data_IF_887405511195
#
_entry.id   IF_887405511195
#
_cell.length_a   1.000
_cell.length_b   1.000
_cell.length_c   1.000
_cell.angle_alpha   90.00
_cell.angle_beta   90.00
_cell.angle_gamma   90.00
#
_symmetry.space_group_name_H-M   'P 1'
#
loop_
_entity.id
_entity.type
_entity.pdbx_description
1 polymer ?
#
# COMPACT_ATOMS: atom_id res chain seq x y z
N UNK A 1 -10.92 30.34 23.81
CA UNK A 1 -10.45 28.92 24.25
C UNK A 1 -11.40 27.97 23.71
N UNK A 2 -11.29 27.69 22.63
CA UNK A 2 -12.06 26.68 22.16
C UNK A 2 -11.57 25.14 22.65
N UNK A 3 -11.45 24.47 23.35
CA UNK A 3 -11.07 23.32 23.31
C UNK A 3 -12.42 22.42 22.61
N UNK A 4 -12.10 22.45 21.26
CA UNK A 4 -13.31 21.60 20.57
C UNK A 4 -12.64 19.81 20.75
N UNK A 5 -13.66 19.69 21.85
CA UNK A 5 -13.39 18.04 21.49
C UNK A 5 -13.29 17.33 20.39
N UNK A 6 -11.62 16.83 20.41
CA UNK A 6 -11.58 15.83 19.79
C UNK A 6 -12.97 14.85 19.37
N UNK A 7 -13.88 14.92 18.18
CA UNK A 7 -14.46 13.74 18.19
C UNK A 7 -14.09 12.74 17.79
N UNK A 8 -14.28 11.69 17.79
CA UNK A 8 -13.79 10.04 17.67
C UNK A 8 -13.86 10.43 16.25
N UNK A 9 -12.27 10.37 15.66
CA UNK A 9 -11.32 10.61 14.58
C UNK A 9 -10.36 9.64 14.40
N UNK A 10 -10.75 9.01 12.97
CA UNK A 10 -10.18 7.95 11.75
C UNK A 10 -8.88 8.43 11.19
N UNK A 11 -7.70 7.83 10.95
CA UNK A 11 -7.05 8.63 10.34
C UNK A 11 -5.80 7.60 9.42
N UNK A 12 -6.15 7.34 8.22
CA UNK A 12 -5.18 6.48 7.23
C UNK A 12 -3.56 7.10 7.12
N UNK A 13 -2.57 6.28 7.05
CA UNK A 13 -0.73 7.08 7.49
C UNK A 13 -0.10 6.32 6.39
N UNK A 14 -0.41 6.75 5.43
CA UNK A 14 0.32 5.59 4.58
C UNK A 14 1.64 5.48 3.84
N UNK A 15 2.11 4.38 4.48
CA UNK A 15 3.86 4.67 4.41
C UNK A 15 4.43 4.31 3.10
N UNK A 16 5.60 5.15 2.02
CA UNK A 16 5.95 4.66 1.03
C UNK A 16 7.50 5.03 1.15
N UNK A 17 8.15 4.13 -0.22
CA UNK A 17 9.40 4.24 -0.23
C UNK A 17 10.22 2.69 -0.86
N UNK A 18 11.54 2.89 -1.36
CA UNK A 18 12.10 1.22 -1.54
C UNK A 18 12.25 0.47 -0.81
N UNK A 19 12.41 -0.71 -0.86
CA UNK A 19 12.85 -1.86 0.31
C UNK A 19 13.90 -1.25 0.82
N UNK A 20 14.48 -1.54 2.10
CA UNK A 20 15.30 -0.78 2.62
C UNK A 20 15.57 0.43 3.36
N UNK A 21 14.37 1.64 3.03
CA UNK A 21 14.54 2.42 3.16
C UNK A 21 13.77 3.00 4.88
N UNK A 22 13.43 1.56 5.46
CA UNK A 22 13.08 1.59 6.91
C UNK A 22 11.78 2.34 7.46
N UNK A 23 10.93 1.62 6.61
CA UNK A 23 9.50 1.96 6.78
C UNK A 23 8.97 0.97 7.96
N UNK A 24 9.49 0.29 7.83
CA UNK A 24 9.19 -0.51 9.05
C UNK A 24 9.33 -0.03 10.63
N UNK A 25 10.58 0.10 10.40
CA UNK A 25 11.03 0.64 11.52
C UNK A 25 10.48 2.48 12.03
N UNK A 26 9.91 3.04 11.34
CA UNK A 26 8.88 4.31 10.99
C UNK A 26 8.09 3.65 11.73
N UNK A 27 7.54 3.03 11.47
CA UNK A 27 6.30 2.26 11.53
C UNK A 27 5.72 2.03 13.24
N UNK A 28 6.93 1.00 13.88
CA UNK A 28 7.13 0.47 14.96
C UNK A 28 7.30 2.19 15.88
N UNK A 29 8.16 3.01 15.17
CA UNK A 29 8.23 4.20 16.17
C UNK A 29 7.17 5.06 16.41
N UNK A 30 6.31 5.14 15.57
CA UNK A 30 4.70 5.84 15.45
C UNK A 30 4.36 5.09 16.19
N UNK A 31 4.22 3.62 16.25
CA UNK A 31 3.17 2.88 17.09
C UNK A 31 3.66 3.47 18.79
N UNK A 32 5.09 3.34 18.93
CA UNK A 32 5.60 3.39 20.45
C UNK A 32 5.44 5.15 20.57
N UNK A 33 5.62 5.98 20.01
CA UNK A 33 5.36 7.27 20.32
C UNK A 33 3.87 7.92 20.34
N UNK A 34 3.07 7.42 19.49
CA UNK A 34 1.46 8.25 19.12
C UNK A 34 0.99 7.21 20.26
N UNK A 35 1.16 5.74 20.98
CA UNK A 35 0.75 5.06 21.94
C UNK A 35 1.14 6.05 23.15
N UNK A 36 2.24 6.47 23.24
CA UNK A 36 2.62 6.97 24.86
C UNK A 36 2.48 8.54 24.79
N UNK A 37 2.50 9.62 23.51
CA UNK A 37 1.83 11.10 23.54
C UNK A 37 0.67 11.32 24.37
N UNK A 38 -0.41 10.49 24.33
CA UNK A 38 -1.88 10.23 24.38
C UNK A 38 -1.93 10.52 26.44
N UNK A 39 -0.84 9.67 27.03
CA UNK A 39 -0.77 9.41 28.76
C UNK A 39 -0.20 10.81 28.97
N UNK A 40 0.84 11.50 28.59
CA UNK A 40 1.06 12.91 28.96
C UNK A 40 0.73 13.88 29.09
N UNK A 41 -0.13 14.31 27.75
CA UNK A 41 -1.02 16.24 27.96
C UNK A 41 -2.20 15.53 29.04
N UNK A 42 -2.52 14.82 29.84
CA UNK A 42 -4.11 15.14 30.23
C UNK A 42 -4.23 14.66 32.12
N UNK A 43 -3.33 13.80 32.82
CA UNK A 43 -3.44 13.66 34.16
C UNK A 43 -2.94 15.11 35.02
N UNK A 44 -3.77 15.51 34.99
CA UNK A 44 -4.28 16.42 36.32
C UNK A 44 -5.63 16.47 36.91
N UNK A 45 -7.27 16.76 36.36
CA UNK A 45 -7.89 17.23 36.29
C UNK A 45 -9.42 16.59 35.95
N UNK A 46 -9.27 15.96 34.86
CA UNK A 46 -10.93 15.39 34.43
C UNK A 46 -10.79 13.97 33.86
N UNK A 47 -12.26 13.20 34.68
CA UNK A 47 -12.35 11.99 34.14
C UNK A 47 -13.04 11.78 33.02
N UNK A 48 -12.05 11.45 31.74
CA UNK A 48 -12.44 11.43 30.44
C UNK A 48 -11.38 10.81 29.75
N UNK A 49 -10.98 9.37 30.36
CA UNK A 49 -9.90 8.73 29.09
C UNK A 49 -9.85 8.85 27.57
N UNK A 50 -10.00 9.72 27.28
CA UNK A 50 -9.50 9.98 25.54
C UNK A 50 -8.63 8.91 25.28
N UNK A 51 -8.35 7.45 24.71
CA UNK A 51 -7.48 6.62 24.46
C UNK A 51 -7.35 7.22 22.56
N UNK A 52 -5.63 6.82 22.52
CA UNK A 52 -5.78 6.92 21.09
C UNK A 52 -4.98 5.76 20.69
N UNK A 53 -5.55 4.80 19.63
CA UNK A 53 -5.24 3.57 19.55
C UNK A 53 -4.75 3.72 18.05
N UNK A 54 -3.27 2.81 18.08
CA UNK A 54 -2.29 2.68 16.43
C UNK A 54 -2.69 1.12 16.32
N UNK A 55 -2.83 1.17 14.97
CA UNK A 55 -2.99 -0.16 14.39
C UNK A 55 -1.92 -0.07 13.43
N UNK A 56 -1.29 -1.09 13.01
CA UNK A 56 0.30 -1.51 12.35
C UNK A 56 -0.54 -2.71 10.98
N UNK A 57 -0.64 -2.19 10.14
CA UNK A 57 -1.09 -3.14 8.91
C UNK A 57 0.38 -3.45 8.14
N UNK A 58 1.49 -4.11 8.30
CA UNK A 58 2.19 -4.87 6.95
C UNK A 58 1.31 -6.08 6.31
N UNK A 59 2.26 -5.50 5.06
CA UNK A 59 1.61 -6.59 3.96
C UNK A 59 2.75 -7.66 3.87
N UNK A 60 4.45 -6.81 4.56
CA UNK A 60 5.37 -8.28 4.70
C UNK A 60 5.65 -9.25 5.92
N UNK A 61 4.59 -9.11 6.96
CA UNK A 61 4.63 -9.55 8.13
C UNK A 61 3.37 -10.47 8.28
N UNK A 62 2.32 -10.03 7.34
CA UNK A 62 1.21 -11.33 7.31
C UNK A 62 1.08 -12.40 6.34
N UNK A 63 1.57 -13.68 6.76
CA UNK A 63 0.58 -14.45 6.49
C UNK A 63 0.47 -15.40 8.05
N UNK A 64 -0.49 -15.22 8.53
CA UNK A 64 -1.71 -16.54 9.29
C UNK A 64 -2.59 -16.51 7.83
N UNK A 65 -2.51 -17.94 8.33
CA UNK A 65 -3.35 -18.75 6.90
C UNK A 65 -4.59 -18.76 7.08
N UNK A 66 -5.49 -17.43 7.92
CA UNK A 66 -6.60 -17.40 8.01
C UNK A 66 -7.36 -15.87 8.22
N UNK A 67 -6.70 -14.85 7.69
CA UNK A 67 -6.96 -13.75 7.27
C UNK A 67 -7.25 -12.94 5.80
N UNK A 68 -8.38 -13.21 5.34
CA UNK A 68 -9.17 -12.76 4.13
C UNK A 68 -8.08 -11.53 3.65
N UNK A 69 -6.78 -11.68 2.57
CA UNK A 69 -6.03 -10.63 2.13
C UNK A 69 -6.96 -10.38 0.74
N UNK A 70 -7.54 -9.01 1.18
CA UNK A 70 -8.23 -8.05 0.26
C UNK A 70 -8.28 -6.65 0.40
N UNK A 71 -8.86 -5.82 0.30
CA UNK A 71 -9.29 -4.15 0.56
C UNK A 71 -10.69 -4.26 1.17
N UNK A 72 -10.75 -5.59 1.63
CA UNK A 72 -11.95 -6.04 2.54
C UNK A 72 -11.13 -6.39 4.08
N UNK A 73 -10.02 -6.91 4.52
CA UNK A 73 -9.34 -6.43 5.47
C UNK A 73 -9.58 -5.08 6.03
N UNK A 74 -8.89 -3.98 5.14
CA UNK A 74 -8.93 -2.79 5.93
C UNK A 74 -10.43 -1.94 5.26
N UNK A 75 -11.27 -2.34 4.75
CA UNK A 75 -12.69 -1.59 4.56
C UNK A 75 -13.43 -2.71 5.86
N UNK A 76 -13.52 -4.11 6.35
CA UNK A 76 -13.42 -4.79 7.43
C UNK A 76 -13.33 -4.47 8.50
N UNK A 77 -11.69 -3.99 8.88
CA UNK A 77 -11.51 -3.14 10.08
C UNK A 77 -11.93 -1.62 10.29
N UNK A 78 -12.37 -1.06 9.43
CA UNK A 78 -12.79 -0.16 9.65
C UNK A 78 -14.51 -0.23 9.47
N UNK A 79 -14.65 -1.43 9.05
CA UNK A 79 -16.23 -1.49 8.85
C UNK A 79 -16.33 -2.08 10.88
N UNK A 80 -15.46 -2.64 11.32
CA UNK A 80 -15.45 -3.46 12.26
C UNK A 80 -15.22 -2.45 13.52
N UNK A 81 -14.30 -1.52 13.44
CA UNK A 81 -14.11 -0.01 14.01
C UNK A 81 -15.08 0.52 13.82
N UNK A 82 -16.25 0.69 13.06
CA UNK A 82 -17.11 1.19 12.94
C UNK A 82 -17.97 0.37 13.76
N UNK A 83 -18.54 -0.27 13.75
CA UNK A 83 -19.54 -1.80 14.38
C UNK A 83 -19.37 -1.86 15.82
N UNK A 84 -17.69 -1.78 16.34
CA UNK A 84 -17.40 -1.58 17.36
C UNK A 84 -16.55 -3.06 18.01
N UNK A 85 -16.60 -4.11 16.89
CA UNK A 85 -16.67 -5.44 16.81
C UNK A 85 -15.26 -6.14 16.57
N UNK A 86 -14.01 -6.13 17.83
CA UNK A 86 -12.78 -6.33 17.44
C UNK A 86 -12.13 -7.81 17.83
N UNK A 87 -11.28 -8.07 16.42
CA UNK A 87 -10.70 -9.41 16.79
C UNK A 87 -9.01 -9.30 16.68
N UNK A 88 -8.26 -9.84 17.15
CA UNK A 88 -6.83 -9.61 17.71
C UNK A 88 -6.33 -7.67 18.66
N UNK A 89 -6.38 -8.28 20.07
CA UNK A 89 -6.49 -7.38 21.03
C UNK A 89 -7.67 -6.40 21.84
N UNK A 90 -7.26 -6.49 23.01
CA UNK A 90 -8.51 -5.65 23.15
C UNK A 90 -8.60 -4.38 23.21
N UNK A 91 -9.15 -4.11 21.71
CA UNK A 91 -9.49 -2.42 22.24
C UNK A 91 -9.81 -1.48 23.23
N UNK A 92 -9.53 -1.31 24.13
CA UNK A 92 -10.09 -0.37 25.48
C UNK A 92 -10.79 0.82 24.60
N UNK A 93 -11.96 0.68 24.36
CA UNK A 93 -13.22 2.09 24.29
C UNK A 93 -12.45 3.34 23.87
N UNK A 94 -11.10 3.47 23.03
CA UNK A 94 -10.63 4.99 21.96
C UNK A 94 -11.65 5.39 21.36
N UNK A 95 -11.39 6.23 21.55
CA UNK A 95 -12.41 7.58 20.82
C UNK A 95 -11.38 7.85 19.78
N UNK A 96 -10.22 7.71 19.45
CA UNK A 96 -9.37 8.06 18.26
C UNK A 96 -8.59 6.34 17.68
N UNK A 97 -8.73 6.53 16.24
CA UNK A 97 -7.79 5.37 15.83
C UNK A 97 -6.78 5.82 14.94
N UNK A 98 -5.42 5.47 14.54
CA UNK A 98 -4.46 5.54 13.67
C UNK A 98 -4.35 4.63 13.10
N UNK A 99 -4.16 4.55 11.74
CA UNK A 99 -3.91 3.25 11.39
C UNK A 99 -2.71 3.25 10.21
N UNK A 100 -1.28 2.42 10.61
CA UNK A 100 -0.12 2.81 9.72
C UNK A 100 -0.66 2.03 8.59
N UNK A 101 -0.06 1.86 7.45
CA UNK A 101 0.26 1.28 6.32
C UNK A 101 1.36 0.81 6.06
N UNK A 102 1.83 -0.08 6.38
CA UNK A 102 3.22 -0.11 5.85
C UNK A 102 3.68 -1.45 4.46
N UNK A 103 3.67 -0.66 3.53
CA UNK A 103 4.14 -1.55 2.23
C UNK A 103 4.73 -0.20 1.32
N UNK A 104 5.66 -0.78 0.07
CA UNK A 104 6.38 0.03 -0.87
C UNK A 104 5.96 1.23 -1.56
N UNK A 105 4.47 0.65 -1.41
CA UNK A 105 3.77 1.80 -1.97
C UNK A 105 4.18 2.90 -3.21
N UNK A 106 4.75 2.27 -3.90
CA UNK A 106 5.79 2.48 -5.32
C UNK A 106 5.25 3.18 -6.26
N UNK A 107 3.72 2.99 -6.72
CA UNK A 107 3.10 3.50 -7.10
C UNK A 107 1.86 4.93 -7.11
N UNK A 108 1.70 5.46 -7.58
CA UNK A 108 0.65 6.94 -7.16
C UNK A 108 -0.78 5.98 -6.81
N UNK A 109 -1.08 5.15 -7.76
CA UNK A 109 -2.24 4.36 -7.83
C UNK A 109 -2.60 3.55 -6.82
N UNK A 110 -1.53 3.06 -6.14
CA UNK A 110 -1.50 2.39 -4.73
C UNK A 110 -1.73 3.39 -3.81
N UNK A 111 -1.48 4.17 -3.59
CA UNK A 111 -1.46 5.27 -2.46
C UNK A 111 -3.03 5.94 -2.69
N UNK A 112 -3.62 6.31 -3.72
CA UNK A 112 -5.36 7.04 -4.43
C UNK A 112 -5.80 6.14 -3.88
N UNK A 113 -5.90 4.28 -3.76
CA UNK A 113 -6.85 3.52 -3.60
C UNK A 113 -6.97 4.16 -1.70
N UNK A 114 -6.00 3.87 -0.81
CA UNK A 114 -6.24 4.15 0.70
C UNK A 114 -6.82 5.65 0.70
N UNK A 115 -6.39 6.56 -0.17
CA UNK A 115 -7.32 8.03 -0.45
C UNK A 115 -8.40 8.12 -0.46
N UNK A 116 -9.20 7.28 -1.51
CA UNK A 116 -10.49 6.52 -1.74
C UNK A 116 -11.09 6.11 -0.82
N UNK A 117 -10.47 4.88 0.17
CA UNK A 117 -11.39 4.91 1.52
C UNK A 117 -11.39 5.89 2.57
N UNK A 118 -10.14 6.41 2.35
CA UNK A 118 -10.03 7.52 3.60
C UNK A 118 -11.70 8.52 2.97
N UNK A 119 -11.96 9.21 2.01
CA UNK A 119 -12.68 9.83 1.52
C UNK A 119 -14.13 9.09 1.86
N UNK A 120 -14.14 7.76 1.42
CA UNK A 120 -15.54 7.06 1.15
C UNK A 120 -16.03 6.81 3.01
N UNK A 121 -14.88 6.59 3.69
CA UNK A 121 -15.46 6.70 5.23
C UNK A 121 -15.17 8.12 6.01
N UNK A 122 -14.86 9.14 5.61
CA UNK A 122 -14.97 10.43 6.32
C UNK A 122 -13.57 10.47 7.15
N UNK A 123 -12.24 9.61 6.48
CA UNK A 123 -11.32 9.65 7.39
C UNK A 123 -10.09 10.69 7.25
N UNK A 124 -8.98 11.08 7.94
CA UNK A 124 -7.94 11.80 7.98
C UNK A 124 -7.14 11.01 7.10
N UNK A 125 -6.90 11.38 6.01
CA UNK A 125 -5.28 11.09 5.29
C UNK A 125 -4.39 11.53 5.28
N UNK A 126 -3.20 10.31 5.52
CA UNK A 126 -1.54 11.34 5.19
C UNK A 126 -0.58 10.65 4.74
N UNK A 127 0.23 11.02 4.07
CA UNK A 127 1.34 10.02 3.43
C UNK A 127 2.56 10.09 4.27
N UNK A 128 3.86 9.41 4.20
CA UNK A 128 5.08 9.65 4.70
C UNK A 128 5.74 9.10 3.52
N UNK A 129 6.37 9.90 2.66
CA UNK A 129 6.99 9.01 1.38
C UNK A 129 8.84 9.46 2.43
N UNK A 130 9.58 7.71 2.64
CA UNK A 130 10.72 8.04 3.00
C UNK A 130 11.68 7.93 1.77
N UNK A 131 12.16 8.94 1.59
CA UNK A 131 13.69 9.40 0.66
C UNK A 131 14.96 8.32 0.77
N UNK A 132 15.13 7.80 0.42
CA UNK A 132 16.59 6.77 0.70
C UNK A 132 17.66 6.79 -0.36
N UNK A 133 18.68 6.76 -0.11
CA UNK A 133 19.73 6.62 -1.10
C UNK A 133 19.49 5.16 -1.08
N UNK A 134 19.53 5.17 -2.99
CA UNK A 134 19.37 3.57 -3.30
C UNK A 134 20.84 2.63 -2.91
N UNK A 135 21.94 3.42 -2.15
CA UNK A 135 23.22 2.49 -2.02
C UNK A 135 23.02 2.08 -0.15
N UNK A 136 22.52 3.04 0.13
CA UNK A 136 22.08 3.40 1.63
C UNK A 136 20.62 2.01 1.98
N UNK A 137 20.09 1.76 1.06
CA UNK A 137 19.31 0.66 0.78
C UNK A 137 19.63 -0.29 0.71
N UNK A 138 20.78 -0.51 -0.34
CA UNK A 138 21.38 -1.97 -0.45
C UNK A 138 21.97 -2.36 0.76
N UNK A 139 22.71 -1.62 1.43
CA UNK A 139 23.75 -1.47 2.37
C UNK A 139 22.20 -2.54 3.21
N UNK A 140 22.20 -2.01 3.84
CA UNK A 140 20.52 -1.57 5.35
C UNK A 140 19.66 -3.47 4.18
N UNK A 141 20.02 -3.69 3.08
CA UNK A 141 18.73 -4.75 2.81
C UNK A 141 19.76 -6.11 3.14
N UNK A 142 20.96 -5.93 2.88
CA UNK A 142 21.77 -7.22 3.54
C UNK A 142 21.83 -7.64 4.77
N UNK A 143 20.85 -6.59 6.01
CA UNK A 143 20.89 -7.49 7.55
C UNK A 143 19.31 -7.20 7.62
N UNK A 144 18.76 -7.37 6.92
CA UNK A 144 17.20 -8.04 6.59
C UNK A 144 17.19 -9.50 6.79
N UNK A 145 16.19 -9.69 7.73
CA UNK A 145 16.03 -11.33 7.89
C UNK A 145 15.10 -11.96 6.39
N UNK A 146 14.81 -11.48 5.04
CA UNK A 146 14.75 -11.84 4.41
C UNK A 146 15.43 -10.87 3.22
N UNK A 147 16.63 -10.50 3.01
CA UNK A 147 16.88 -9.89 1.91
C UNK A 147 17.25 -10.11 0.31
N UNK A 148 16.34 -9.36 -0.46
CA UNK A 148 16.11 -9.26 -1.60
C UNK A 148 17.06 -8.88 -2.67
N UNK A 149 16.80 -9.64 -3.61
CA UNK A 149 18.39 -8.84 -5.08
C UNK A 149 18.31 -7.28 -5.34
N UNK A 150 19.54 -6.68 -5.43
CA UNK A 150 19.81 -6.14 -5.55
C UNK A 150 19.45 -5.28 -6.82
N UNK A 151 19.37 -5.68 -7.78
CA UNK A 151 18.44 -5.78 -8.95
C UNK A 151 16.82 -5.43 -8.54
N UNK A 152 16.31 -5.93 -7.87
CA UNK A 152 15.01 -5.85 -7.36
C UNK A 152 15.10 -4.14 -6.78
N UNK A 153 16.21 -4.06 -5.85
CA UNK A 153 15.66 -2.13 -5.27
C UNK A 153 16.12 -1.33 -6.24
N UNK A 154 16.81 -1.33 -7.20
CA UNK A 154 17.19 -0.72 -8.04
C UNK A 154 16.12 -0.40 -9.39
N UNK A 155 15.75 -1.83 -9.43
CA UNK A 155 14.42 -1.63 -10.79
C UNK A 155 13.17 -0.88 -9.45
N UNK A 156 12.95 -1.12 -8.61
CA UNK A 156 11.97 -0.49 -7.59
C UNK A 156 12.13 1.02 -7.64
N UNK A 157 13.72 1.27 -7.36
CA UNK A 157 13.91 2.81 -7.13
C UNK A 157 13.75 3.46 -8.59
N UNK A 158 14.00 2.91 -9.71
CA UNK A 158 13.66 3.72 -10.93
C UNK A 158 11.75 3.48 -11.28
N UNK A 159 11.57 2.93 -10.20
CA UNK A 159 10.24 2.91 -10.40
C UNK A 159 8.60 3.50 -9.79
N UNK A 160 9.55 4.18 -8.26
CA UNK A 160 9.21 4.51 -7.43
C UNK A 160 8.40 6.43 -7.98
N UNK A 161 7.33 6.54 -7.45
CA UNK A 161 6.44 7.81 -7.81
C UNK A 161 6.74 8.47 -6.19
N UNK A 162 7.17 9.34 -6.35
CA UNK A 162 7.14 10.28 -5.45
C UNK A 162 5.97 10.81 -4.99
N UNK A 163 5.17 11.20 -3.88
CA UNK A 163 4.07 11.97 -3.83
C UNK A 163 4.34 13.58 -4.36
N UNK A 164 3.47 14.27 -5.27
CA UNK A 164 3.54 15.20 -6.38
C UNK A 164 2.23 15.91 -5.98
N UNK A 165 2.22 17.25 -5.21
CA UNK A 165 0.72 18.31 -5.27
C UNK A 165 0.53 19.03 -6.18
N UNK A 166 1.52 18.88 -7.10
CA UNK A 166 1.10 19.98 -8.41
C UNK A 166 0.32 18.81 -9.54
N UNK A 167 0.47 17.56 -9.77
CA UNK A 167 -0.44 16.33 -10.09
C UNK A 167 -1.25 16.14 -9.62
N UNK A 168 -1.26 16.07 -8.19
CA UNK A 168 -2.41 14.92 -7.42
C UNK A 168 -2.59 15.95 -6.20
N UNK A 169 -3.71 16.68 -6.51
CA UNK A 169 -4.18 17.57 -5.42
C UNK A 169 -4.53 16.95 -3.77
N UNK A 170 -5.22 15.45 -4.56
CA UNK A 170 -5.18 14.66 -2.86
C UNK A 170 -4.35 14.44 -2.22
N UNK A 171 -2.49 14.69 -2.63
CA UNK A 171 -1.57 14.39 -1.82
C UNK A 171 -1.26 15.17 -1.13
N UNK A 172 -2.29 16.27 -0.66
CA UNK A 172 -1.68 17.13 -0.26
C UNK A 172 -0.96 17.15 1.61
N UNK A 173 -1.23 16.25 2.05
CA UNK A 173 -0.88 15.65 2.96
C UNK A 173 0.14 15.05 3.06
N UNK A 174 1.17 15.09 2.29
CA UNK A 174 2.42 14.50 2.06
C UNK A 174 3.71 14.68 2.82
N UNK A 175 4.28 14.09 3.25
CA UNK A 175 5.78 15.12 3.45
C UNK A 175 6.76 13.69 3.04
N UNK A 176 7.91 14.43 2.58
CA UNK A 176 9.23 13.64 2.53
C UNK A 176 10.07 13.58 4.17
N UNK A 177 10.04 12.34 4.36
CA UNK A 177 11.33 11.99 5.17
C UNK A 177 12.31 11.82 4.88
N UNK A 178 13.92 12.57 5.07
CA UNK A 178 15.01 11.64 4.95
C UNK A 178 15.58 10.72 6.02
N UNK A 179 16.03 9.59 5.65
CA UNK A 179 16.00 8.69 5.99
C UNK A 179 17.49 8.26 6.07
N UNK A 180 18.88 9.17 5.45
CA UNK A 180 19.52 8.90 5.25
C UNK A 180 20.60 10.09 6.97
N UNK A 181 19.35 10.95 7.60
CA UNK A 181 19.22 11.28 8.77
C UNK A 181 18.34 10.93 10.04
N UNK A 182 19.05 11.28 11.10
CA UNK A 182 18.45 10.77 12.55
C UNK A 182 16.71 10.83 12.36
N UNK A 183 15.75 9.77 12.08
CA UNK A 183 14.06 9.68 11.90
C UNK A 183 13.54 10.74 13.01
N UNK A 184 14.31 10.42 14.17
CA UNK A 184 13.78 11.16 15.79
C UNK A 184 13.77 12.73 15.63
N UNK A 185 14.70 13.28 15.08
CA UNK A 185 14.64 14.80 14.59
C UNK A 185 13.35 15.31 13.46
N UNK A 186 13.00 14.39 12.89
CA UNK A 186 11.85 14.25 12.06
C UNK A 186 10.37 14.38 12.55
N UNK A 187 10.20 13.42 13.75
CA UNK A 187 8.93 13.02 14.61
C UNK A 187 8.09 14.11 14.47
N UNK A 188 8.55 15.46 15.05
CA UNK A 188 7.39 16.59 15.38
C UNK A 188 7.15 16.86 14.24
N UNK A 189 7.29 17.16 13.10
CA UNK A 189 6.78 17.32 11.94
C UNK A 189 5.55 15.91 11.25
N UNK A 190 6.68 14.86 11.81
CA UNK A 190 5.72 13.51 11.15
C UNK A 190 4.31 13.86 12.17
N UNK A 191 4.56 13.44 13.70
CA UNK A 191 3.04 13.84 14.23
C UNK A 191 2.22 15.49 13.90
N UNK A 192 2.23 16.26 13.35
CA UNK A 192 1.96 17.57 13.56
C UNK A 192 1.25 17.08 11.75
N UNK A 193 1.60 16.68 11.17
CA UNK A 193 1.19 15.58 9.87
C UNK A 193 -0.01 14.98 10.08
N UNK A 194 0.12 13.76 10.94
CA UNK A 194 -1.06 13.42 11.27
C UNK A 194 -2.06 13.75 12.42
N UNK A 195 -1.35 14.80 13.25
CA UNK A 195 -2.59 15.23 13.79
C UNK A 195 -3.45 16.43 13.25
N UNK A 196 -2.77 16.66 11.81
CA UNK A 196 -3.25 17.62 10.32
C UNK A 196 -4.57 16.74 10.03
N UNK A 197 -3.85 16.01 9.34
CA UNK A 197 -4.65 14.85 9.24
C UNK A 197 -6.26 14.18 9.58
N UNK A 198 -6.20 13.66 10.57
CA UNK A 198 -7.14 13.46 12.15
C UNK A 198 -7.91 14.48 11.54
N UNK A 199 -7.28 15.85 12.16
CA UNK A 199 -8.06 17.16 12.13
C UNK A 199 -9.64 17.73 11.31
N UNK A 200 -8.43 16.73 9.66
CA UNK A 200 -9.03 17.38 8.31
C UNK A 200 -9.82 16.22 7.44
N UNK A 201 -10.70 15.25 7.79
CA UNK A 201 -10.62 14.03 7.39
C UNK A 201 -11.64 14.66 5.92
N UNK A 202 -11.03 13.50 4.83
CA UNK A 202 -11.46 13.67 3.46
C UNK A 202 -12.99 13.71 3.26
N UNK A 203 -13.55 14.71 3.21
CA UNK A 203 -15.03 14.39 2.55
C UNK A 203 -15.27 13.62 0.98
N UNK A 204 -16.40 12.92 1.50
CA UNK A 204 -16.98 12.22 0.30
C UNK A 204 -17.58 13.31 -0.90
N UNK A 205 -17.33 12.98 -1.90
CA UNK A 205 -17.88 13.99 -3.32
C UNK A 205 -19.29 13.73 -3.19
N UNK A 206 -19.96 14.68 -3.48
CA UNK A 206 -21.33 14.29 -3.64
C UNK A 206 -21.63 14.08 -5.27
N UNK A 207 -22.08 13.25 -5.64
CA UNK A 207 -22.46 12.25 -6.91
C UNK A 207 -23.33 13.39 -7.86
N UNK A 208 -22.14 14.41 -8.61
CA UNK A 208 -23.51 15.73 -9.24
C UNK A 208 -22.55 16.14 -10.19
N UNK A 209 -21.46 15.76 -10.92
CA UNK A 209 -20.38 16.56 -11.57
C UNK A 209 -19.85 15.25 -12.86
N UNK A 210 -20.45 15.25 -14.21
CA UNK A 210 -19.76 14.73 -15.62
C UNK A 210 -18.50 14.93 -15.29
N UNK A 211 -17.74 15.79 -15.06
CA UNK A 211 -15.86 15.95 -14.66
C UNK A 211 -15.23 14.95 -13.83
N UNK A 212 -16.04 14.15 -12.79
CA UNK A 212 -15.34 12.64 -12.57
C UNK A 212 -15.19 11.25 -13.28
N UNK A 213 -15.61 11.92 -14.39
CA UNK A 213 -15.84 10.71 -15.74
C UNK A 213 -14.27 10.32 -15.95
N UNK A 214 -13.61 11.30 -15.88
CA UNK A 214 -11.62 11.28 -16.23
C UNK A 214 -10.81 10.75 -15.56
N UNK A 215 -11.71 10.80 -14.06
CA UNK A 215 -11.12 10.07 -12.97
C UNK A 215 -10.92 8.70 -13.31
N UNK A 216 -12.79 8.64 -12.73
CA UNK A 216 -12.63 7.25 -13.05
C UNK A 216 -12.15 6.26 -14.08
N UNK A 217 -12.24 7.11 -15.35
CA UNK A 217 -11.42 5.95 -16.49
C UNK A 217 -10.24 6.09 -16.09
N UNK A 218 -9.50 6.67 -15.48
CA UNK A 218 -7.71 6.81 -14.97
C UNK A 218 -7.65 5.79 -13.77
N UNK A 219 -8.82 5.98 -13.12
CA UNK A 219 -8.79 5.00 -11.65
C UNK A 219 -8.53 3.51 -12.66
N UNK A 220 -10.16 3.27 -13.43
CA UNK A 220 -10.03 2.38 -14.18
C UNK A 220 -9.01 1.52 -14.89
N UNK A 221 -8.27 2.33 -15.79
CA UNK A 221 -6.86 2.04 -16.21
C UNK A 221 -6.18 1.71 -14.76
N UNK A 222 -5.47 2.58 -13.98
CA UNK A 222 -4.68 2.37 -13.35
C UNK A 222 -4.82 0.74 -12.35
N UNK A 223 -6.27 0.29 -12.33
CA UNK A 223 -6.65 -0.36 -11.34
C UNK A 223 -6.19 -1.42 -12.17
N UNK A 224 -6.85 -1.56 -13.67
CA UNK A 224 -6.46 -2.59 -14.71
C UNK A 224 -5.23 -3.32 -14.54
N UNK A 225 -4.42 -1.81 -14.46
CA UNK A 225 -2.55 -2.14 -14.52
C UNK A 225 -1.99 -2.95 -13.47
N UNK A 226 -2.51 -2.34 -12.29
CA UNK A 226 -2.18 -3.14 -10.90
C UNK A 226 -2.89 -4.54 -10.62
N UNK A 227 -4.04 -4.75 -11.08
CA UNK A 227 -4.14 -6.32 -11.16
C UNK A 227 -3.60 -6.79 -11.87
N UNK A 228 -3.17 -6.82 -13.27
CA UNK A 228 -2.78 -7.55 -14.48
C UNK A 228 -1.48 -7.27 -13.81
N UNK A 229 -0.40 -6.65 -13.24
CA UNK A 229 0.92 -6.83 -12.33
C UNK A 229 1.09 -7.77 -11.31
N UNK A 230 0.16 -7.81 -10.26
CA UNK A 230 0.15 -9.24 -9.62
C UNK A 230 -0.34 -10.18 -9.95
N UNK A 231 -1.43 -10.25 -11.03
CA UNK A 231 -1.39 -11.63 -11.53
C UNK A 231 -0.42 -12.07 -12.66
N UNK A 232 0.40 -11.28 -13.29
CA UNK A 232 1.63 -11.69 -14.08
C UNK A 232 2.78 -12.36 -13.06
N UNK A 233 2.76 -11.69 -11.67
CA UNK A 233 3.66 -11.71 -11.27
C UNK A 233 3.18 -13.29 -10.59
N UNK A 234 1.99 -13.99 -9.98
CA UNK A 234 1.71 -14.72 -9.76
C UNK A 234 1.69 -16.13 -10.31
N UNK A 235 1.31 -15.85 -11.75
CA UNK A 235 1.74 -16.88 -13.19
C UNK A 235 3.19 -16.93 -13.04
N UNK A 236 3.69 -16.17 -13.03
CA UNK A 236 5.89 -16.13 -13.12
C UNK A 236 6.09 -17.05 -12.06
N UNK A 237 5.70 -17.33 -10.67
CA UNK A 237 5.71 -17.72 -9.77
C UNK A 237 5.54 -19.12 -9.55
N UNK A 238 4.32 -19.41 -10.03
CA UNK A 238 3.96 -20.50 -10.46
C UNK A 238 4.56 -21.07 -11.27
N UNK A 239 5.00 -20.80 -12.74
CA UNK A 239 5.58 -21.34 -13.35
C UNK A 239 7.31 -21.86 -12.74
N UNK A 240 7.53 -20.97 -12.40
CA UNK A 240 8.82 -21.08 -11.97
C UNK A 240 9.07 -22.14 -10.56
N UNK A 241 7.75 -22.25 -9.99
CA UNK A 241 7.96 -23.41 -8.64
C UNK A 241 8.13 -24.84 -9.89
N UNK A 242 7.09 -25.22 -10.52
CA UNK A 242 6.49 -25.81 -10.96
C UNK A 242 8.42 -26.62 -12.40
N UNK A 243 8.77 -25.45 -12.35
CA UNK A 243 9.79 -25.54 -13.56
C UNK A 243 11.43 -26.16 -12.13
N UNK A 244 11.14 -25.95 -11.11
CA UNK A 244 12.03 -26.78 -9.71
C UNK A 244 11.89 -27.86 -9.65
N UNK A 245 11.03 -28.16 -9.59
CA UNK A 245 10.12 -29.50 -9.83
C UNK A 245 10.60 -30.84 -11.10
N UNK A 246 11.20 -30.05 -12.14
CA UNK A 246 11.13 -30.94 -13.69
C UNK A 246 12.84 -30.61 -14.16
N UNK A 247 12.75 -29.58 -14.10
CA UNK A 247 14.46 -29.19 -14.48
C UNK A 247 15.87 -29.82 -13.77
N UNK A 248 16.49 -30.50 -14.30
CA UNK A 248 17.58 -30.73 -13.30
C UNK A 248 19.32 -30.07 -13.59
N UNK A 249 18.77 -29.58 -14.49
CA UNK A 249 20.15 -28.36 -15.15
C UNK A 249 19.90 -27.08 -14.57
N UNK A 250 20.80 -26.07 -14.04
CA UNK A 250 20.87 -24.79 -13.64
C UNK A 250 21.06 -23.70 -14.35
N UNK A 251 21.71 -24.26 -15.75
CA UNK A 251 21.64 -23.16 -17.06
C UNK A 251 20.35 -23.26 -17.46
N UNK A 252 19.43 -24.21 -17.95
CA UNK A 252 17.96 -24.25 -18.14
C UNK A 252 17.20 -23.49 -17.46
N UNK A 253 17.36 -23.55 -16.38
CA UNK A 253 16.64 -23.01 -15.36
C UNK A 253 16.99 -21.42 -15.25
N UNK A 254 18.20 -21.14 -15.50
CA UNK A 254 18.26 -19.56 -15.53
C UNK A 254 17.25 -19.15 -16.96
N UNK A 255 17.78 -19.50 -18.48
CA UNK A 255 17.13 -19.13 -19.38
C UNK A 255 15.71 -19.10 -19.35
N UNK A 256 15.33 -20.45 -18.88
CA UNK A 256 13.37 -20.15 -18.43
C UNK A 256 13.07 -18.78 -17.47
N UNK A 257 13.67 -18.65 -16.76
CA UNK A 257 13.95 -17.78 -15.57
C UNK A 257 13.82 -16.62 -16.27
N UNK A 258 14.15 -16.53 -16.94
CA UNK A 258 14.90 -14.84 -18.06
C UNK A 258 13.61 -14.55 -18.89
N UNK A 259 13.12 -15.78 -19.82
CA UNK A 259 12.10 -16.11 -20.45
C UNK A 259 10.64 -15.27 -19.93
N UNK A 260 10.37 -16.02 -18.84
CA UNK A 260 9.07 -15.58 -18.23
C UNK A 260 8.86 -14.37 -17.81
N UNK A 261 10.57 -13.80 -17.36
CA UNK A 261 10.56 -12.11 -17.03
C UNK A 261 10.03 -11.19 -18.10
N UNK A 262 10.96 -11.88 -19.26
CA UNK A 262 10.65 -11.16 -20.22
C UNK A 262 9.35 -11.04 -20.61
N UNK A 263 8.88 -11.93 -20.68
CA UNK A 263 7.30 -11.73 -21.30
C UNK A 263 6.51 -11.52 -20.74
N UNK A 264 6.93 -11.61 -19.11
CA UNK A 264 5.95 -10.78 -18.10
C UNK A 264 6.17 -9.32 -18.51
N UNK A 265 7.51 -8.61 -18.64
CA UNK A 265 7.36 -7.26 -19.31
C UNK A 265 6.51 -7.09 -20.63
N UNK A 266 6.95 -7.82 -21.41
CA UNK A 266 6.11 -7.59 -22.58
C UNK A 266 4.54 -7.24 -22.51
N UNK A 267 3.86 -8.70 -21.50
CA UNK A 267 2.41 -7.98 -21.33
C UNK A 267 2.26 -7.01 -20.65
N UNK A 268 3.09 -6.61 -19.69
CA UNK A 268 2.64 -5.09 -18.85
C UNK A 268 2.70 -4.67 -19.80
N UNK A 269 3.83 -4.29 -20.87
CA UNK A 269 3.83 -3.31 -22.21
C UNK A 269 2.85 -3.11 -22.94
N UNK A 270 2.39 -3.90 -22.98
CA UNK A 270 1.18 -4.06 -24.34
C UNK A 270 -0.25 -3.75 -23.63
N UNK A 271 -0.21 -3.69 -22.15
CA UNK A 271 -1.51 -3.24 -21.24
C UNK A 271 -0.94 -1.88 -21.13
N UNK A 272 -0.11 -1.60 -20.68
CA UNK A 272 0.36 0.03 -20.44
C UNK A 272 -0.06 0.54 -21.90
N UNK A 273 -0.13 0.09 -22.80
CA UNK A 273 0.15 1.11 -24.55
C UNK A 273 -1.06 1.31 -25.09
N UNK A 274 -2.15 0.46 -24.02
CA UNK A 274 -3.56 0.06 -25.31
C UNK A 274 -3.73 -0.69 -25.68
N UNK A 275 -2.55 -1.38 -26.24
CA UNK A 275 -2.47 -2.56 -27.45
C UNK A 275 -3.25 -3.70 -26.99
N UNK A 276 -3.56 -4.25 -25.59
CA UNK A 276 -4.40 -4.93 -25.29
C UNK A 276 -4.87 -4.61 -23.80
N UNK A 277 -6.97 -4.71 -23.83
CA UNK A 277 -7.45 -4.15 -23.39
C UNK A 277 -8.44 -5.26 -22.78
N UNK A 278 -9.30 -5.23 -21.38
CA UNK A 278 -9.93 -6.21 -21.18
C UNK A 278 -11.55 -5.53 -20.87
N UNK A 279 -12.41 -6.21 -20.64
CA UNK A 279 -13.44 -5.52 -20.43
C UNK A 279 -13.90 -5.25 -18.97
N UNK A 280 -13.98 -4.53 -18.33
CA UNK A 280 -14.39 -4.24 -16.99
C UNK A 280 -15.33 -4.19 -16.44
N UNK A 281 -16.14 -4.87 -15.58
CA UNK A 281 -17.18 -4.66 -14.70
C UNK A 281 -16.60 -4.27 -13.70
N UNK A 282 -17.24 -2.61 -13.74
CA UNK A 282 -16.84 -1.78 -12.99
C UNK A 282 -16.80 -2.20 -11.15
N UNK A 283 -17.35 -3.21 -11.28
CA UNK A 283 -17.62 -3.36 -8.92
C UNK A 283 -16.94 -4.65 -8.67
N UNK A 284 -15.58 -5.30 -9.36
CA UNK A 284 -14.87 -6.36 -8.78
C UNK A 284 -13.56 -6.26 -8.40
N UNK A 285 -13.79 -6.49 -6.39
CA UNK A 285 -12.43 -6.13 -5.94
C UNK A 285 -11.62 -7.47 -6.41
N UNK A 286 -10.88 -7.06 -6.51
CA UNK A 286 -8.97 -7.63 -6.31
C UNK A 286 -9.48 -9.10 -6.78
N UNK A 287 -9.37 -8.86 -8.29
CA UNK A 287 -9.44 -10.33 -8.93
C UNK A 287 -8.37 -11.04 -8.93
N UNK A 288 -7.12 -10.59 -8.47
CA UNK A 288 -5.75 -10.90 -8.66
C UNK A 288 -5.41 -12.17 -8.05
N UNK A 289 -6.49 -12.56 -6.81
CA UNK A 289 -6.59 -13.39 -5.50
C UNK A 289 -7.27 -14.76 -6.40
N UNK A 290 -8.00 -14.70 -7.30
CA UNK A 290 -9.05 -15.66 -7.96
C UNK A 290 -8.53 -16.09 -9.05
N UNK A 291 -8.22 -17.34 -9.32
CA UNK A 291 -7.41 -17.69 -10.22
C UNK A 291 -8.76 -18.15 -11.34
N UNK A 292 -9.98 -18.38 -10.65
CA UNK A 292 -11.02 -18.86 -11.77
C UNK A 292 -11.46 -17.23 -12.29
N UNK A 293 -10.88 -16.19 -11.67
CA UNK A 293 -11.70 -15.05 -12.55
C UNK A 293 -11.30 -14.52 -13.94
N UNK A 294 -12.38 -14.10 -14.57
CA UNK A 294 -12.30 -13.61 -15.97
C UNK A 294 -10.87 -13.12 -16.67
N UNK A 295 -10.67 -11.89 -15.34
CA UNK A 295 -9.68 -10.65 -15.89
C UNK A 295 -7.99 -12.04 -15.62
N UNK A 296 -7.81 -12.54 -15.02
CA UNK A 296 -6.58 -13.76 -14.43
C UNK A 296 -6.79 -14.96 -15.78
N UNK A 297 -7.84 -15.26 -16.45
CA UNK A 297 -7.72 -16.41 -17.03
C UNK A 297 -7.37 -15.45 -18.28
N UNK A 298 -7.84 -14.12 -18.71
CA UNK A 298 -7.65 -13.62 -20.01
C UNK A 298 -6.14 -13.28 -19.84
N UNK A 299 -5.57 -12.47 -18.69
CA UNK A 299 -3.91 -12.43 -19.01
C UNK A 299 -3.17 -13.85 -18.86
N UNK A 300 -3.40 -14.85 -18.17
CA UNK A 300 -3.01 -16.05 -18.02
C UNK A 300 -3.04 -16.44 -19.98
N UNK A 301 -4.05 -16.66 -21.14
CA UNK A 301 -4.35 -16.41 -22.35
C UNK A 301 -3.05 -15.74 -22.98
N UNK A 302 -2.97 -14.60 -22.51
CA UNK A 302 -2.08 -13.43 -23.46
C UNK A 302 -0.68 -13.91 -22.54
N UNK A 303 -0.16 -14.38 -21.53
CA UNK A 303 1.07 -14.58 -21.25
C UNK A 303 1.19 -15.71 -21.91
N UNK A 304 0.35 -17.22 -21.85
CA UNK A 304 0.91 -18.07 -22.86
C UNK A 304 1.28 -17.94 -24.44
N UNK A 305 0.19 -16.85 -24.87
CA UNK A 305 0.25 -16.96 -26.23
C UNK A 305 1.69 -16.21 -26.63
N UNK A 306 2.10 -15.07 -25.65
CA UNK A 306 3.35 -14.13 -25.99
C UNK A 306 4.40 -15.38 -25.93
N UNK A 307 4.30 -16.40 -24.65
CA UNK A 307 5.54 -17.64 -23.99
C UNK A 307 5.62 -17.89 -25.72
N UNK A 308 4.60 -18.52 -26.75
CA UNK A 308 4.38 -19.39 -27.68
C UNK A 308 5.21 -18.68 -28.27
N UNK A 309 5.26 -17.98 -29.11
CA UNK A 309 5.42 -16.68 -29.76
C UNK A 309 6.88 -16.55 -29.44
N UNK A 310 7.42 -16.71 -28.73
CA UNK A 310 9.24 -16.68 -28.01
C UNK A 310 9.79 -17.87 -28.25
N UNK A 311 9.18 -18.97 -28.33
CA UNK A 311 9.41 -20.14 -28.59
C UNK A 311 9.48 -20.56 -30.26
#
# INVERSE_FOLDING_TARGET
>A
MDTQSLKSSKCLVVLSGIPGCGKSTLAKLLYDKLGSMYVEEQWSHLNSSKCLDVIMVSYDELIPENIPLDDKAVSTDLERIQEGNTFLGQFTSAESVVIVLDDNMYYTSMRHKYFQIARKYTCGFCQLYLACNVQTALERNVERNQPITDDVIVAMATKIEPPNTHYNSWETNSIVINTDSEIESQLPRIMSLVKTAMLNPVQPIEETDPALTAESRQICSSNIIHQSDQILRKIVSQKMTNLKGIAEDKSTLQQLSKKYLDVRKTCLDKIKTGQVSFPITVDEPNVSCDINSELYQQILRLFEQLLKEIT
#
